data_IF_679088796863
#
_entry.id   IF_679088796863
#
_cell.length_a   1.000
_cell.length_b   1.000
_cell.length_c   1.000
_cell.angle_alpha   90.00
_cell.angle_beta   90.00
_cell.angle_gamma   90.00
#
_symmetry.space_group_name_H-M   'P 1'
#
loop_
_entity.id
_entity.type
_entity.pdbx_description
1 polymer ?
#
# COMPACT_ATOMS: atom_id res chain seq x y z
N UNK A 1 -16.13 46.48 9.21
CA UNK A 1 -14.97 45.08 9.28
C UNK A 1 -16.24 43.75 9.13
N UNK A 2 -16.09 43.99 7.48
CA UNK A 2 -17.44 42.76 6.78
C UNK A 2 -16.73 40.93 6.84
N UNK A 3 -17.70 40.25 7.77
CA UNK A 3 -17.25 38.91 7.85
C UNK A 3 -16.59 38.46 6.61
N UNK A 4 -16.06 37.18 6.41
CA UNK A 4 -15.75 36.66 5.11
C UNK A 4 -16.51 36.03 4.80
N UNK A 5 -17.72 36.12 3.50
CA UNK A 5 -18.43 36.06 2.65
C UNK A 5 -18.40 34.17 3.03
N UNK A 6 -19.33 33.48 2.98
CA UNK A 6 -19.86 32.13 2.86
C UNK A 6 -18.69 31.87 1.44
N UNK A 7 -19.31 32.42 0.54
CA UNK A 7 -18.72 32.13 -0.41
C UNK A 7 -17.03 32.18 -0.72
N UNK A 8 -16.27 33.14 -0.11
CA UNK A 8 -14.90 32.96 0.23
C UNK A 8 -14.38 31.90 1.31
N UNK A 9 -14.87 31.57 1.88
CA UNK A 9 -14.90 30.33 2.32
C UNK A 9 -14.93 28.88 1.30
N UNK A 10 -16.01 28.95 1.14
CA UNK A 10 -16.36 27.63 -0.13
C UNK A 10 -14.89 27.70 -1.04
N UNK A 11 -14.45 28.43 -1.57
CA UNK A 11 -13.90 29.01 -2.49
C UNK A 11 -12.56 28.66 -1.93
N UNK A 12 -11.86 29.12 -0.89
CA UNK A 12 -10.86 28.61 -0.25
C UNK A 12 -11.08 27.25 0.05
N UNK A 13 -11.78 26.21 1.03
CA UNK A 13 -11.56 25.16 0.55
C UNK A 13 -11.81 24.13 -0.35
N UNK A 14 -12.00 24.36 -1.59
CA UNK A 14 -12.11 24.18 -2.95
C UNK A 14 -10.78 23.71 -3.40
N UNK A 15 -10.22 25.04 -3.18
CA UNK A 15 -8.75 25.60 -3.97
C UNK A 15 -7.96 24.32 -2.59
N UNK A 16 -8.00 24.13 -1.02
CA UNK A 16 -7.29 23.34 -0.58
C UNK A 16 -7.80 21.93 -0.48
N UNK A 17 -8.64 21.70 -0.70
CA UNK A 17 -9.30 20.47 -1.96
C UNK A 17 -8.62 19.78 -2.88
N UNK A 18 -8.39 20.92 -3.84
CA UNK A 18 -7.75 20.81 -5.24
C UNK A 18 -6.14 20.60 -4.84
N UNK A 19 -5.60 21.44 -4.03
CA UNK A 19 -3.92 20.91 -3.47
C UNK A 19 -3.79 19.64 -2.71
N UNK A 20 -4.73 19.45 -1.98
CA UNK A 20 -4.36 17.87 -1.30
C UNK A 20 -4.63 16.61 -2.24
N UNK A 21 -5.61 17.01 -3.55
CA UNK A 21 -5.47 16.04 -4.42
C UNK A 21 -4.24 15.95 -5.33
N UNK A 22 -3.93 16.68 -5.69
CA UNK A 22 -2.25 17.67 -6.42
C UNK A 22 -1.24 16.60 -5.40
N UNK A 23 -1.17 16.72 -4.20
CA UNK A 23 -0.13 15.86 -3.17
C UNK A 23 -0.53 14.55 -2.75
N UNK A 24 -1.89 14.34 -2.64
CA UNK A 24 -1.94 12.73 -2.54
C UNK A 24 -2.20 12.04 -3.83
N UNK A 25 -2.91 12.23 -4.69
CA UNK A 25 -3.44 11.58 -5.76
C UNK A 25 -3.08 12.39 -7.33
N UNK A 26 -1.54 12.88 -6.94
CA UNK A 26 -1.46 12.87 -8.61
C UNK A 26 -2.00 14.00 -9.26
N UNK A 27 -3.00 14.95 -8.79
CA UNK A 27 -3.59 15.78 -9.87
C UNK A 27 -2.69 16.75 -9.90
N UNK A 28 -3.34 17.70 -10.95
CA UNK A 28 -2.70 18.83 -11.78
C UNK A 28 -2.55 19.73 -10.57
N UNK A 29 -1.08 20.32 -10.73
CA UNK A 29 -1.02 21.81 -9.76
C UNK A 29 -2.19 22.73 -9.67
N UNK A 30 -2.69 23.25 -8.53
CA UNK A 30 -3.47 24.36 -9.07
C UNK A 30 -2.66 25.43 -9.04
N UNK A 31 -3.46 26.25 -9.66
CA UNK A 31 -2.88 28.08 -10.65
C UNK A 31 -2.15 28.97 -9.48
N UNK A 32 -0.95 29.37 -9.66
CA UNK A 32 -0.37 30.09 -8.58
C UNK A 32 0.59 29.28 -7.91
N UNK A 33 0.56 27.91 -7.51
CA UNK A 33 1.48 27.37 -7.22
C UNK A 33 3.04 26.30 -7.52
N UNK A 34 3.85 26.83 -6.99
CA UNK A 34 5.40 26.46 -7.57
C UNK A 34 4.94 24.53 -8.15
N UNK A 35 5.51 24.26 -9.07
CA UNK A 35 4.85 22.77 -9.36
C UNK A 35 5.96 22.06 -9.39
N UNK A 36 7.50 22.05 -9.10
CA UNK A 36 8.44 21.82 -8.38
C UNK A 36 8.41 21.75 -7.21
N UNK A 37 8.09 22.85 -6.50
CA UNK A 37 8.48 22.43 -4.83
C UNK A 37 6.74 21.24 -4.27
N UNK A 38 5.76 21.26 -5.36
CA UNK A 38 4.77 20.31 -5.27
C UNK A 38 4.82 18.91 -5.56
N UNK A 39 5.80 18.95 -6.40
CA UNK A 39 6.56 17.53 -7.01
C UNK A 39 7.39 17.29 -5.69
N UNK A 40 8.21 18.22 -5.17
CA UNK A 40 9.40 17.46 -3.95
C UNK A 40 8.25 16.97 -3.12
N UNK A 41 7.65 17.67 -2.48
CA UNK A 41 6.32 17.59 -1.45
C UNK A 41 5.34 16.60 -1.58
N UNK A 42 5.08 15.85 -2.83
CA UNK A 42 4.36 14.75 -3.19
C UNK A 42 5.22 13.34 -3.39
N UNK A 43 6.73 13.67 -3.62
CA UNK A 43 7.54 12.35 -3.48
C UNK A 43 7.70 11.97 -1.92
N UNK A 44 7.77 12.94 -0.97
CA UNK A 44 8.40 12.96 0.27
C UNK A 44 6.94 12.26 1.08
N UNK A 45 5.80 12.38 0.50
CA UNK A 45 4.78 11.94 0.99
C UNK A 45 4.48 10.88 0.59
N UNK A 46 4.95 9.96 -0.30
CA UNK A 46 5.03 8.48 -1.41
C UNK A 46 6.31 8.26 -0.44
N UNK A 47 7.47 8.60 -0.27
CA UNK A 47 8.40 8.25 0.49
C UNK A 47 7.36 7.83 2.04
N UNK A 48 6.95 8.65 2.67
CA UNK A 48 6.21 8.18 3.64
C UNK A 48 5.49 7.15 3.99
N UNK A 49 4.84 7.18 3.20
CA UNK A 49 3.74 6.12 2.58
C UNK A 49 4.26 4.73 2.77
N UNK A 50 5.51 4.58 2.05
CA UNK A 50 5.89 3.23 1.55
C UNK A 50 6.97 3.15 3.07
N UNK A 51 7.05 3.97 3.67
CA UNK A 51 7.87 3.61 5.03
C UNK A 51 6.51 2.69 6.10
N UNK A 52 5.73 3.52 5.53
CA UNK A 52 4.56 3.09 6.43
C UNK A 52 4.13 1.62 6.33
N UNK A 53 3.98 1.49 5.10
CA UNK A 53 3.48 0.13 4.19
C UNK A 53 4.76 -0.69 4.63
N UNK A 54 6.15 -0.39 4.95
CA UNK A 54 7.14 -1.44 5.49
C UNK A 54 7.31 -2.36 6.54
N UNK A 55 6.11 -1.06 7.54
CA UNK A 55 6.32 -1.34 9.13
C UNK A 55 4.95 -2.37 8.97
N UNK A 56 4.03 -1.97 8.14
CA UNK A 56 2.99 -3.09 8.13
C UNK A 56 3.21 -4.39 7.45
N UNK A 57 3.80 -4.45 6.16
CA UNK A 57 4.49 -5.77 5.80
C UNK A 57 5.89 -5.94 5.59
N UNK A 58 6.29 -6.38 6.32
CA UNK A 58 7.98 -5.91 6.49
C UNK A 58 8.62 -7.14 5.43
N UNK A 59 7.93 -8.01 5.18
CA UNK A 59 9.11 -9.54 4.13
C UNK A 59 8.53 -8.63 2.99
N UNK A 60 7.28 -8.51 2.75
CA UNK A 60 7.25 -7.62 1.15
C UNK A 60 8.46 -6.58 0.83
N UNK A 61 8.34 -5.78 1.64
CA UNK A 61 9.37 -4.38 1.64
C UNK A 61 10.91 -5.18 1.42
N UNK A 62 11.03 -6.13 2.84
CA UNK A 62 12.17 -6.56 2.78
C UNK A 62 12.99 -7.30 0.96
N UNK A 63 11.75 -8.15 0.28
CA UNK A 63 11.70 -8.56 -0.55
C UNK A 63 12.58 -7.61 -1.65
N UNK A 64 12.65 -6.48 -1.82
CA UNK A 64 12.19 -5.37 -2.60
C UNK A 64 13.96 -4.69 -2.21
N UNK A 65 14.33 -4.78 -0.95
CA UNK A 65 15.64 -4.18 -0.41
C UNK A 65 15.42 -2.96 -0.89
N UNK A 66 16.46 -2.48 -0.99
CA UNK A 66 17.25 -1.12 -1.02
C UNK A 66 16.03 -0.13 -2.38
N UNK A 67 15.16 -0.76 -3.27
CA UNK A 67 14.26 -0.63 -3.87
C UNK A 67 13.28 -0.17 -3.73
N UNK A 68 12.84 -0.33 -2.76
CA UNK A 68 11.39 -0.97 -2.11
C UNK A 68 11.01 0.63 -1.91
N UNK A 69 11.31 2.03 -1.82
CA UNK A 69 10.81 3.10 -1.61
C UNK A 69 10.15 3.34 -3.00
N UNK A 70 10.95 3.37 -4.07
CA UNK A 70 11.04 3.61 -5.39
C UNK A 70 9.60 2.92 -6.07
N UNK A 71 10.06 1.24 -6.14
CA UNK A 71 8.82 0.62 -6.24
C UNK A 71 7.55 1.07 -5.84
N UNK A 72 7.41 1.41 -4.42
CA UNK A 72 6.51 1.24 -3.81
C UNK A 72 5.58 2.60 -4.63
N UNK A 73 6.49 3.89 -4.44
CA UNK A 73 6.24 5.18 -4.73
C UNK A 73 5.42 5.46 -6.40
N UNK A 74 6.39 4.52 -7.08
CA UNK A 74 5.91 4.64 -8.31
C UNK A 74 4.52 3.96 -8.36
N UNK A 75 4.21 2.66 -7.96
CA UNK A 75 2.72 2.24 -8.00
C UNK A 75 1.96 3.12 -7.40
N UNK A 76 2.66 3.98 -6.16
CA UNK A 76 1.50 4.74 -5.86
C UNK A 76 0.95 5.38 -6.20
N UNK A 77 1.91 6.38 -7.17
CA UNK A 77 1.79 7.80 -7.60
C UNK A 77 0.28 8.11 -8.32
N UNK A 78 -0.13 7.09 -8.62
CA UNK A 78 -1.34 7.57 -9.70
C UNK A 78 -2.48 6.78 -8.34
N UNK A 79 -2.51 6.51 -7.13
CA UNK A 79 -3.66 6.05 -6.38
C UNK A 79 -3.51 6.62 -4.82
N UNK A 80 -5.04 6.66 -5.00
CA UNK A 80 -5.71 7.17 -3.29
C UNK A 80 -4.90 6.08 -1.98
N UNK A 81 -4.30 6.69 -1.21
CA UNK A 81 -4.04 5.69 0.15
C UNK A 81 -5.44 5.54 0.61
N UNK A 82 -5.26 3.76 0.55
CA UNK A 82 -6.06 3.22 1.39
C UNK A 82 -5.56 2.89 2.99
N UNK A 83 -4.78 3.45 3.37
CA UNK A 83 -3.64 3.03 4.48
C UNK A 83 -2.89 1.71 4.28
N UNK A 84 -1.69 2.23 5.01
CA UNK A 84 -0.57 1.22 5.16
C UNK A 84 -0.69 -0.84 4.60
N UNK A 85 -1.68 -0.68 5.45
CA UNK A 85 -1.98 -2.05 5.06
C UNK A 85 -2.55 -2.57 4.29
N UNK A 86 -3.66 -2.14 3.38
CA UNK A 86 -4.29 -1.92 2.64
C UNK A 86 -3.64 -1.96 1.25
N UNK A 87 -2.78 -0.95 1.12
CA UNK A 87 -1.61 -0.46 0.34
C UNK A 87 -0.76 -1.74 -0.27
N UNK A 88 -0.60 -2.05 1.32
CA UNK A 88 0.81 -3.18 1.18
C UNK A 88 -0.16 -4.61 0.77
N UNK A 89 -1.49 -4.46 1.08
CA UNK A 89 -1.84 -5.92 0.25
C UNK A 89 -2.37 -5.93 -1.05
N UNK A 90 -2.71 -4.37 -1.65
CA UNK A 90 -3.38 -4.17 -3.16
C UNK A 90 -1.86 -4.08 -4.00
N UNK A 91 -0.73 -3.48 -3.45
CA UNK A 91 1.07 -3.78 -3.89
C UNK A 91 0.82 -5.57 -4.03
N UNK A 92 0.95 -5.89 -3.07
CA UNK A 92 1.29 -7.48 -2.93
C UNK A 92 0.56 -8.35 -4.19
N UNK A 93 -0.63 -8.01 -4.16
CA UNK A 93 -1.88 -8.20 -5.22
C UNK A 93 -1.26 -8.06 -6.80
N UNK A 94 -0.75 -7.30 -7.01
CA UNK A 94 -0.56 -6.40 -8.08
C UNK A 94 0.63 -6.83 -8.42
N UNK A 95 1.24 -7.20 -7.78
CA UNK A 95 2.62 -7.50 -7.74
C UNK A 95 2.86 -9.38 -7.52
N UNK A 96 1.79 -9.83 -7.94
CA UNK A 96 1.54 -11.47 -6.95
C UNK A 96 2.79 -12.12 -8.17
N UNK A 97 2.99 -12.19 -9.13
CA UNK A 97 3.71 -12.92 -9.95
C UNK A 97 4.96 -12.71 -9.55
N UNK A 98 5.23 -11.34 -9.30
CA UNK A 98 7.36 -11.24 -9.36
C UNK A 98 7.82 -11.48 -7.43
N UNK A 99 6.89 -11.70 -6.79
CA UNK A 99 7.00 -11.30 -5.31
C UNK A 99 8.18 -12.15 -4.59
N UNK A 100 9.20 -12.03 -4.34
CA UNK A 100 10.59 -12.79 -3.91
C UNK A 100 9.26 -14.01 -2.51
N UNK A 101 10.49 -15.16 -2.26
CA UNK A 101 8.85 -15.77 -1.87
C UNK A 101 8.93 -15.58 -0.22
N UNK A 102 9.80 -14.68 0.56
CA UNK A 102 8.87 -14.22 1.93
C UNK A 102 7.75 -13.20 1.84
N UNK A 103 7.65 -12.60 0.40
CA UNK A 103 7.02 -11.65 0.40
C UNK A 103 5.73 -12.35 -0.08
N UNK A 104 5.63 -13.36 -1.00
CA UNK A 104 4.42 -14.43 -1.09
C UNK A 104 3.86 -15.29 -0.17
N UNK A 105 4.59 -15.54 1.13
CA UNK A 105 4.27 -16.11 2.10
C UNK A 105 3.61 -15.15 3.07
N UNK A 106 4.25 -14.15 3.26
CA UNK A 106 3.29 -12.64 3.88
C UNK A 106 2.13 -12.56 3.46
N UNK A 107 1.69 -12.58 1.93
CA UNK A 107 -0.02 -12.40 1.52
C UNK A 107 -0.07 -13.12 1.40
N UNK A 108 0.25 -14.84 1.39
CA UNK A 108 -0.82 -15.71 1.69
C UNK A 108 -0.78 -15.90 3.11
N UNK A 109 -0.19 -15.53 3.91
CA UNK A 109 -1.00 -15.74 5.55
C UNK A 109 -1.76 -14.93 5.54
N UNK A 110 -1.78 -13.38 5.20
CA UNK A 110 -3.08 -12.55 5.12
C UNK A 110 -4.21 -12.87 4.62
N UNK A 111 -4.02 -13.34 3.03
CA UNK A 111 -5.41 -14.10 2.77
C UNK A 111 -5.90 -14.99 3.31
N UNK A 112 -4.89 -16.02 4.15
CA UNK A 112 -5.44 -17.32 4.49
C UNK A 112 -6.12 -16.71 6.51
N UNK A 113 -5.78 -15.24 6.82
CA UNK A 113 -6.13 -14.49 8.02
C UNK A 113 -7.50 -13.61 7.49
N UNK A 114 -7.50 -13.16 6.57
CA UNK A 114 -8.26 -12.10 6.54
C UNK A 114 -9.12 -12.21 4.99
N UNK A 115 -10.72 -11.64 5.03
CA UNK A 115 -10.76 -11.20 3.68
C UNK A 115 -10.99 -10.57 2.96
N UNK A 116 -10.54 -9.38 2.03
CA UNK A 116 -10.26 -8.24 1.51
C UNK A 116 -10.46 -8.17 0.39
N UNK A 117 -11.81 -7.62 -0.09
CA UNK A 117 -12.27 -7.13 -1.41
C UNK A 117 -11.70 -5.85 -2.56
N UNK A 118 -10.61 -5.34 -1.23
CA UNK A 118 -9.68 -4.27 -2.71
C UNK A 118 -10.52 -3.18 -1.88
N UNK A 119 -11.65 -2.86 -1.29
CA UNK A 119 -12.52 -1.75 -1.16
C UNK A 119 -12.84 -1.58 0.36
N UNK A 120 -13.43 -2.83 0.74
CA UNK A 120 -13.82 -2.55 2.48
C UNK A 120 -12.55 -2.92 3.17
N UNK A 121 -13.27 -2.63 4.70
CA UNK A 121 -12.09 -2.91 5.51
C UNK A 121 -12.35 -4.31 5.80
N UNK A 122 -10.82 -5.10 5.70
CA UNK A 122 -10.61 -6.33 5.70
C UNK A 122 -11.46 -7.14 7.04
N UNK A 123 -11.31 -8.18 6.68
CA UNK A 123 -12.56 -9.09 7.43
C UNK A 123 -12.19 -10.14 8.15
N UNK A 124 -11.84 -10.98 9.14
CA UNK A 124 -11.19 -12.03 9.58
C UNK A 124 -11.91 -12.85 9.28
N UNK A 125 -11.27 -13.98 8.79
CA UNK A 125 -11.56 -15.44 7.92
C UNK A 125 -12.26 -16.10 9.29
N UNK A 126 -13.23 -16.76 9.36
CA UNK A 126 -13.88 -17.85 10.74
C UNK A 126 -13.76 -19.05 10.10
N UNK A 127 -13.34 -19.57 8.85
CA UNK A 127 -13.29 -20.79 8.33
C UNK A 127 -11.66 -21.31 7.43
N UNK A 128 -11.52 -22.74 6.86
CA UNK A 128 -10.07 -22.97 6.44
C UNK A 128 -9.69 -22.53 5.21
N UNK A 129 -8.38 -21.85 5.17
CA UNK A 129 -7.75 -21.42 3.93
C UNK A 129 -6.48 -22.01 3.65
N UNK A 130 -6.51 -21.94 2.29
CA UNK A 130 -5.20 -22.82 1.72
C UNK A 130 -4.28 -21.59 0.84
N UNK A 131 -3.29 -21.47 0.91
CA UNK A 131 -2.73 -20.68 -0.33
C UNK A 131 -1.61 -21.24 -0.73
N UNK A 132 -1.19 -21.37 -1.97
CA UNK A 132 0.04 -22.06 -2.67
C UNK A 132 0.96 -20.64 -2.78
N UNK A 133 2.21 -21.12 -2.47
CA UNK A 133 3.72 -20.09 -2.67
C UNK A 133 4.37 -20.84 -3.09
N UNK A 134 5.44 -20.24 -3.52
CA UNK A 134 6.67 -20.74 -4.21
C UNK A 134 7.28 -21.72 -2.86
N UNK A 135 7.52 -22.87 -3.58
CA UNK A 135 8.36 -24.04 -2.72
C UNK A 135 7.56 -24.56 -1.81
N UNK A 136 6.11 -24.63 -1.58
CA UNK A 136 4.87 -25.02 -0.55
C UNK A 136 3.72 -24.67 -0.32
N UNK A 137 3.37 -23.88 0.54
CA UNK A 137 1.24 -24.29 0.98
C UNK A 137 1.31 -23.10 2.55
N UNK A 138 0.56 -22.08 2.35
CA UNK A 138 0.05 -21.26 3.73
C UNK A 138 -1.25 -21.87 3.90
N UNK A 139 -1.77 -22.52 5.14
CA UNK A 139 -2.79 -22.78 5.64
C UNK A 139 -3.52 -21.90 7.11
N UNK A 140 -4.25 -21.61 7.04
CA UNK A 140 -5.24 -20.92 7.55
C UNK A 140 -6.43 -21.52 8.39
N UNK A 141 -6.35 -21.78 9.93
CA UNK A 141 -7.48 -22.70 10.47
C UNK A 141 -7.46 -21.89 11.60
N UNK A 142 -8.88 -21.68 12.30
CA UNK A 142 -9.15 -20.98 12.99
C UNK A 142 -8.59 -19.49 13.72
N UNK A 143 -8.20 -18.66 13.03
CA UNK A 143 -7.89 -17.24 12.48
C UNK A 143 -6.00 -17.76 12.74
N UNK A 144 -5.29 -18.79 12.87
CA UNK A 144 -3.90 -19.32 12.75
C UNK A 144 -3.52 -19.72 11.68
N UNK A 145 -2.43 -19.61 11.60
CA UNK A 145 -1.65 -19.85 9.80
C UNK A 145 -0.59 -20.44 10.36
N UNK A 146 0.10 -21.56 9.40
CA UNK A 146 1.30 -22.02 9.08
C UNK A 146 1.89 -22.65 7.95
N UNK A 147 2.71 -22.11 7.57
CA UNK A 147 3.86 -22.15 6.08
C UNK A 147 4.25 -23.54 6.28
N UNK A 148 4.07 -24.18 4.89
CA UNK A 148 4.30 -25.90 4.88
C UNK A 148 5.37 -25.50 3.44
N UNK A 149 6.22 -25.42 3.43
CA UNK A 149 7.56 -24.89 2.56
C UNK A 149 8.46 -26.15 2.40
N UNK A 150 8.83 -26.94 1.27
CA UNK A 150 9.68 -27.46 0.99
C UNK A 150 10.70 -26.64 0.73
N UNK A 151 11.86 -26.77 2.00
CA UNK A 151 13.19 -26.08 1.80
C UNK A 151 13.85 -26.87 0.38
N UNK A 152 14.30 -26.34 -0.68
CA UNK A 152 14.89 -27.07 -1.54
C UNK A 152 16.52 -27.49 -0.76
N UNK A 153 17.03 -28.51 -1.41
CA UNK A 153 18.51 -28.87 -0.51
C UNK A 153 19.35 -27.21 -1.09
N UNK A 154 20.18 -26.66 0.10
CA UNK A 154 20.92 -25.71 0.11
C UNK A 154 22.05 -26.52 -0.85
N UNK A 155 22.47 -26.76 -2.31
CA UNK A 155 23.55 -27.11 -2.48
C UNK A 155 24.75 -26.02 -2.08
N UNK A 156 26.05 -26.30 -1.49
CA UNK A 156 27.26 -25.72 -1.01
C UNK A 156 28.45 -25.09 -1.74
#
# INVERSE_FOLDING_TARGET
MSAPSDGGRAALAAAQERLLRALVAGAEAPDGFDRERLAVAARALLRKRAAGVARAWPRLAHGYGERWPEVFAEWAAARPTAGAWRDGWDFARAHRAALPPPAARELAGQECRWRYDGAADPRPRRGPALRRVPGGVVVGLLGRTAAFVRDAPRDR
#
